data_IF_459423356085
#
_entry.id   IF_459423356085
#
_cell.length_a   1.000
_cell.length_b   1.000
_cell.length_c   1.000
_cell.angle_alpha   90.00
_cell.angle_beta   90.00
_cell.angle_gamma   90.00
#
_symmetry.space_group_name_H-M   'P 1'
#
loop_
_entity.id
_entity.type
_entity.pdbx_description
1 polymer ?
#
# COMPACT_ATOMS: atom_id res chain seq x y z
N UNK A 1 15.75 0.00 0.37
CA UNK A 1 15.44 -0.85 0.25
C UNK A 1 15.52 -1.48 -1.18
N UNK A 2 16.13 -3.08 -1.04
CA UNK A 2 16.23 -3.77 -2.29
C UNK A 2 15.38 -4.87 -2.57
N UNK A 3 15.69 -5.06 -4.02
CA UNK A 3 14.44 -6.02 -4.38
C UNK A 3 15.68 -7.13 -5.59
N UNK A 4 15.11 -8.13 -4.99
CA UNK A 4 16.46 -9.15 -5.59
C UNK A 4 15.22 -10.03 -6.25
N UNK A 5 15.41 -10.90 -7.56
CA UNK A 5 14.88 -11.94 -8.77
C UNK A 5 15.23 -13.26 -7.69
N UNK A 6 14.13 -14.02 -7.53
CA UNK A 6 15.02 -15.46 -6.92
C UNK A 6 14.81 -16.25 -8.15
N UNK A 7 13.34 -16.72 -8.41
CA UNK A 7 13.05 -17.65 -9.66
C UNK A 7 11.81 -17.53 -10.30
N UNK A 8 11.51 -17.13 -11.45
CA UNK A 8 10.76 -16.79 -12.26
C UNK A 8 9.98 -14.85 -11.94
N UNK A 9 8.64 -15.19 -11.85
CA UNK A 9 8.58 -14.31 -10.84
C UNK A 9 8.44 -13.49 -9.56
N UNK A 10 9.62 -14.26 -8.72
CA UNK A 10 9.71 -14.60 -7.26
C UNK A 10 10.46 -13.13 -7.15
N UNK A 11 10.22 -12.22 -6.15
CA UNK A 11 11.25 -11.48 -5.96
C UNK A 11 11.29 -11.27 -4.70
N UNK A 12 12.59 -11.32 -3.90
CA UNK A 12 12.70 -10.94 -2.55
C UNK A 12 12.82 -9.94 -2.20
N UNK A 13 12.09 -9.02 -1.01
CA UNK A 13 12.19 -7.58 -0.85
C UNK A 13 12.70 -7.69 0.31
N UNK A 14 14.20 -6.87 0.87
CA UNK A 14 15.11 -6.66 1.64
C UNK A 14 14.71 -5.35 2.32
N UNK A 15 14.74 -4.80 3.63
CA UNK A 15 13.99 -3.21 3.87
C UNK A 15 15.60 -2.97 4.42
N UNK A 16 15.45 -1.49 4.50
CA UNK A 16 17.04 -0.80 5.21
C UNK A 16 16.42 -0.79 6.81
N UNK A 17 15.58 -1.35 7.56
CA UNK A 17 16.08 -1.78 8.67
C UNK A 17 16.23 -3.25 9.04
N UNK A 18 17.31 -2.96 10.27
CA UNK A 18 17.82 -4.29 9.71
C UNK A 18 16.88 -5.51 10.74
N UNK A 19 16.08 -4.86 11.96
CA UNK A 19 14.75 -6.14 12.22
C UNK A 19 13.54 -6.06 11.61
N UNK A 20 13.66 -5.49 10.45
CA UNK A 20 12.21 -6.30 9.81
C UNK A 20 12.50 -7.13 8.71
N UNK A 21 11.68 -8.40 8.78
CA UNK A 21 11.89 -9.76 8.00
C UNK A 21 11.56 -9.15 6.70
N UNK A 22 12.62 -10.18 5.68
CA UNK A 22 12.36 -10.26 4.27
C UNK A 22 11.21 -10.13 4.15
N UNK A 23 10.62 -10.13 2.91
CA UNK A 23 9.63 -9.76 2.20
C UNK A 23 8.85 -11.21 0.38
N UNK A 24 9.00 -12.00 0.53
CA UNK A 24 8.65 -12.91 -0.49
C UNK A 24 7.53 -12.38 -1.63
N UNK A 25 7.91 -11.41 -2.41
CA UNK A 25 6.77 -11.53 -3.91
C UNK A 25 6.40 -12.10 -4.49
N UNK A 26 5.66 -12.44 -5.46
CA UNK A 26 5.39 -13.60 -6.34
C UNK A 26 3.77 -13.20 -7.08
N UNK A 27 3.29 -13.48 -8.42
CA UNK A 27 2.47 -13.42 -8.83
C UNK A 27 1.60 -14.54 -9.00
N UNK A 28 0.31 -14.28 -9.07
CA UNK A 28 -0.48 -15.24 -9.34
C UNK A 28 -0.76 -16.37 -10.67
N UNK A 29 -0.75 -17.48 -10.55
CA UNK A 29 -0.92 -18.66 -12.17
C UNK A 29 -1.52 -17.41 -13.30
N UNK A 30 -1.43 -17.75 -14.28
CA UNK A 30 -0.04 -18.68 -14.69
C UNK A 30 1.54 -18.07 -14.60
N UNK A 31 1.81 -16.84 -14.27
CA UNK A 31 2.91 -16.17 -14.16
C UNK A 31 3.83 -16.77 -12.64
N UNK A 32 3.07 -16.75 -11.79
CA UNK A 32 3.52 -17.51 -10.79
C UNK A 32 2.98 -18.56 -9.39
N UNK A 33 3.22 -18.91 -8.46
CA UNK A 33 2.66 -19.69 -8.15
C UNK A 33 2.01 -19.43 -6.70
N UNK A 34 2.14 -17.84 -6.21
CA UNK A 34 1.90 -17.58 -4.97
C UNK A 34 1.96 -17.52 -4.25
N UNK A 35 3.43 -17.72 -3.76
CA UNK A 35 4.59 -17.71 -3.04
C UNK A 35 4.76 -16.60 -1.70
N UNK A 36 3.76 -15.51 -2.09
CA UNK A 36 3.88 -13.94 -1.65
C UNK A 36 2.61 -13.44 -2.49
N UNK A 37 2.42 -11.94 -1.81
CA UNK A 37 1.93 -11.16 -2.23
C UNK A 37 2.45 -10.16 -3.17
N UNK A 38 1.84 -10.22 -4.57
CA UNK A 38 2.18 -9.43 -5.52
C UNK A 38 1.82 -8.06 -4.85
N UNK A 39 2.57 -6.93 -6.22
CA UNK A 39 2.71 -5.71 -6.07
C UNK A 39 1.27 -4.91 -5.91
N UNK A 40 0.44 -5.16 -7.05
CA UNK A 40 -1.18 -4.56 -6.71
C UNK A 40 -1.64 -4.51 -5.29
N UNK A 41 -1.65 -6.10 -4.39
CA UNK A 41 -1.93 -6.49 -3.35
C UNK A 41 -1.58 -5.59 -2.16
N UNK A 42 0.29 -5.40 -2.29
CA UNK A 42 0.60 -4.15 -1.34
C UNK A 42 0.64 -3.10 -1.43
N UNK A 43 0.25 -2.28 -2.66
CA UNK A 43 -0.29 -1.38 -2.88
C UNK A 43 -1.45 -1.10 -2.29
N UNK A 44 -2.59 -1.97 -2.54
CA UNK A 44 -3.80 -1.98 -1.65
C UNK A 44 -3.34 -1.85 -0.05
N UNK A 45 -2.52 -2.89 0.78
CA UNK A 45 -1.93 -3.24 1.86
C UNK A 45 -1.45 -2.01 2.80
N UNK A 46 -0.75 -1.23 1.67
CA UNK A 46 0.16 0.27 2.37
C UNK A 46 -1.35 0.93 2.55
N UNK A 47 -2.21 0.93 1.96
CA UNK A 47 -3.68 2.33 1.51
C UNK A 47 -4.11 2.13 3.39
N UNK A 48 -4.67 0.88 3.16
CA UNK A 48 -5.31 -0.15 4.07
C UNK A 48 -4.58 0.53 5.58
N UNK A 49 -2.91 0.10 6.01
CA UNK A 49 -2.39 0.29 6.51
C UNK A 49 -2.19 1.72 7.45
N UNK A 50 -2.21 2.46 6.08
CA UNK A 50 -1.53 3.82 6.22
C UNK A 50 -3.05 4.46 6.69
N UNK A 51 -4.50 4.44 5.90
CA UNK A 51 -5.50 4.79 6.63
C UNK A 51 -5.82 4.47 8.27
N UNK A 52 -5.73 3.09 8.18
CA UNK A 52 -5.89 2.64 9.63
C UNK A 52 -4.82 3.35 10.90
N UNK A 53 -3.46 3.56 10.27
CA UNK A 53 -2.66 4.11 11.38
C UNK A 53 -2.91 5.89 11.65
N UNK A 54 -3.55 6.65 10.33
CA UNK A 54 -4.49 7.82 10.25
C UNK A 54 -5.38 7.87 11.21
N UNK A 55 -6.57 6.98 11.95
CA UNK A 55 -7.49 6.65 12.25
C UNK A 55 -7.14 6.61 14.13
N UNK A 56 -5.90 5.75 13.96
CA UNK A 56 -5.59 5.77 15.51
C UNK A 56 -5.13 7.01 15.63
N UNK A 57 -3.80 7.23 15.43
CA UNK A 57 -3.34 8.54 15.23
C UNK A 57 -4.34 9.00 15.96
N UNK A 58 -5.34 10.17 14.90
CA UNK A 58 -6.36 10.97 15.21
C UNK A 58 -6.99 10.52 16.97
N UNK A 59 -7.56 9.69 17.38
CA UNK A 59 -8.31 9.18 17.88
C UNK A 59 -7.42 9.24 19.38
N UNK A 60 -6.52 8.75 19.53
CA UNK A 60 -5.12 7.98 20.63
C UNK A 60 -4.38 10.08 20.83
N UNK A 61 -3.80 10.24 19.57
CA UNK A 61 -3.32 11.65 19.99
C UNK A 61 -4.06 12.95 19.96
N UNK A 62 -4.68 12.91 19.21
CA UNK A 62 -5.58 14.39 19.27
C UNK A 62 -6.82 14.27 19.96
N UNK A 63 -7.29 13.25 20.78
CA UNK A 63 -8.84 13.14 21.48
C UNK A 63 -8.47 11.99 22.22
N UNK A 64 -7.30 11.79 22.62
CA UNK A 64 -6.60 11.00 23.82
C UNK A 64 -7.81 9.91 23.97
N UNK A 65 -8.58 9.14 22.96
CA UNK A 65 -9.50 8.25 23.16
C UNK A 65 -9.11 6.97 22.56
N UNK A 66 -9.33 5.90 23.44
CA UNK A 66 -8.69 4.49 22.70
C UNK A 66 -9.37 3.81 21.97
N UNK A 67 -9.45 3.62 20.43
CA UNK A 67 -10.44 2.85 19.76
C UNK A 67 -10.31 1.47 19.70
N UNK A 68 -9.65 1.13 20.68
CA UNK A 68 -9.17 -0.43 20.44
C UNK A 68 -8.77 -1.20 19.64
N UNK A 69 -8.80 -2.17 18.94
CA UNK A 69 -8.33 -3.16 17.67
C UNK A 69 -9.12 -2.29 16.74
N UNK A 70 -8.11 -2.10 15.25
CA UNK A 70 -8.73 -1.51 14.55
C UNK A 70 -8.41 -2.58 13.33
N UNK A 71 -8.93 -3.18 12.59
CA UNK A 71 -9.30 -4.01 11.87
C UNK A 71 -9.45 -3.17 10.25
N UNK A 72 -8.96 -3.65 9.70
CA UNK A 72 -8.54 -3.16 7.98
C UNK A 72 -9.19 -4.24 7.00
N UNK A 73 -10.12 -3.92 5.72
CA UNK A 73 -10.05 -4.77 4.54
C UNK A 73 -9.41 -4.06 3.14
N UNK A 74 -9.00 -4.51 2.84
CA UNK A 74 -9.00 -3.72 0.89
C UNK A 74 -9.58 -4.75 0.04
N UNK A 75 -9.76 -4.01 -0.67
CA UNK A 75 -10.20 -4.70 -2.31
C UNK A 75 -9.54 -3.85 -3.56
N UNK A 76 -9.02 -4.49 -4.19
CA UNK A 76 -8.27 -3.81 -4.79
C UNK A 76 -9.05 -4.28 -6.53
N UNK A 77 -9.34 -2.92 -7.29
CA UNK A 77 -9.84 -3.49 -9.27
C UNK A 77 -9.38 -3.57 -9.95
N UNK A 78 -8.69 -4.42 -10.58
CA UNK A 78 -7.98 -3.95 -11.95
C UNK A 78 -9.07 -3.89 -13.21
N UNK A 79 -8.59 -3.36 -13.83
CA UNK A 79 -9.19 -3.04 -14.89
C UNK A 79 -8.36 -2.89 -15.95
N UNK A 80 -8.81 -3.30 -17.44
CA UNK A 80 -7.67 -2.97 -18.58
C UNK A 80 -8.12 -1.55 -19.23
N UNK A 81 -7.19 -0.89 -19.71
CA UNK A 81 -7.31 0.29 -20.50
C UNK A 81 -7.46 0.40 -21.57
N UNK A 82 -7.24 1.31 -22.26
CA UNK A 82 -7.80 1.79 -23.75
C UNK A 82 -6.49 0.45 -24.40
N UNK A 83 -5.41 0.20 -23.92
CA UNK A 83 -4.48 -0.29 -25.10
C UNK A 83 -4.49 -2.23 -24.24
N UNK A 84 -5.56 -2.23 -24.04
CA UNK A 84 -5.63 -3.58 -23.18
C UNK A 84 -4.66 -4.18 -21.82
N UNK A 85 -4.44 -3.26 -21.34
CA UNK A 85 -3.17 -3.45 -20.14
C UNK A 85 -4.10 -3.48 -18.99
N UNK A 86 -3.65 -4.14 -17.70
CA UNK A 86 -4.33 -3.55 -16.61
C UNK A 86 -3.40 -2.61 -15.61
N UNK A 87 -4.82 -1.92 -14.77
CA UNK A 87 -4.37 -1.07 -14.35
C UNK A 87 -4.71 -1.17 -12.81
N UNK A 88 -4.48 -0.59 -11.84
CA UNK A 88 -5.30 -0.24 -10.22
C UNK A 88 -6.26 0.64 -10.97
N UNK A 89 -7.38 -0.40 -11.03
CA UNK A 89 -8.66 1.20 -11.26
C UNK A 89 -9.48 1.36 -10.36
N UNK A 90 -8.85 1.21 -8.81
CA UNK A 90 -9.79 1.63 -7.41
C UNK A 90 -9.11 0.68 -6.20
N UNK A 91 -9.21 0.95 -5.17
CA UNK A 91 -8.71 0.44 -3.77
C UNK A 91 -10.09 1.03 -3.06
N UNK A 92 -10.83 -0.03 -2.49
CA UNK A 92 -11.93 0.34 -1.28
C UNK A 92 -11.63 -0.08 -0.31
N UNK A 93 -11.91 0.38 0.82
CA UNK A 93 -11.34 -0.10 2.43
C UNK A 93 -12.21 0.29 3.28
N UNK A 94 -12.66 -0.98 3.91
CA UNK A 94 -13.27 -0.82 5.13
C UNK A 94 -12.35 -0.76 6.39
N UNK A 95 -12.88 0.22 7.05
CA UNK A 95 -12.22 -0.01 8.68
C UNK A 95 -13.12 -0.20 9.30
N UNK A 96 -12.67 -1.10 9.96
CA UNK A 96 -14.03 -1.93 11.56
C UNK A 96 -13.49 -0.94 12.91
N UNK A 97 -13.59 -0.12 13.63
CA UNK A 97 -13.64 0.10 14.95
C UNK A 97 -14.17 -0.99 16.05
N UNK A 98 -13.40 -1.30 17.10
CA UNK A 98 -14.09 -2.04 17.88
C UNK A 98 -15.23 -1.26 18.77
N UNK A 99 -15.09 -0.26 18.94
CA UNK A 99 -16.16 0.67 19.34
C UNK A 99 -17.48 1.09 18.55
N UNK A 100 -18.52 0.87 18.87
CA UNK A 100 -19.92 1.54 17.91
C UNK A 100 -19.77 2.96 17.90
N UNK A 101 -20.43 3.11 16.72
CA UNK A 101 -20.59 4.74 16.68
C UNK A 101 -21.36 5.27 16.96
N UNK A 102 -20.90 6.31 18.03
CA UNK A 102 -21.43 7.65 18.86
C UNK A 102 -20.79 6.84 20.80
N UNK A 103 -20.71 6.14 20.43
CA UNK A 103 -19.66 5.65 22.35
C UNK A 103 -18.62 6.26 22.25
N UNK A 104 -18.01 6.27 21.35
CA UNK A 104 -16.70 7.11 21.17
C UNK A 104 -16.80 8.52 21.58
N UNK A 105 -16.51 9.21 22.35
CA UNK A 105 -16.54 11.04 22.34
C UNK A 105 -15.78 11.43 21.06
N UNK A 106 -15.68 12.60 20.19
CA UNK A 106 -15.32 12.82 19.07
C UNK A 106 -14.59 11.79 17.92
N UNK A 107 -15.49 10.47 17.58
CA UNK A 107 -15.11 10.23 16.77
C UNK A 107 -15.74 10.51 15.44
N UNK A 108 -16.94 11.36 15.26
CA UNK A 108 -17.14 12.09 14.11
C UNK A 108 -16.48 13.14 13.42
N UNK A 109 -16.22 13.74 14.45
CA UNK A 109 -14.88 15.03 14.05
C UNK A 109 -13.07 13.95 13.84
N UNK A 110 -13.18 13.16 14.33
CA UNK A 110 -11.94 12.34 13.82
C UNK A 110 -11.99 11.58 12.55
N UNK A 111 -13.22 11.06 12.40
CA UNK A 111 -13.48 10.33 10.73
C UNK A 111 -13.60 11.27 9.60
N UNK A 112 -13.82 12.82 9.73
CA UNK A 112 -14.05 14.00 8.69
C UNK A 112 -12.86 14.49 8.51
N UNK A 113 -11.72 14.52 9.44
CA UNK A 113 -10.41 14.59 8.81
C UNK A 113 -8.88 13.39 8.42
N UNK A 114 -9.73 12.34 9.32
CA UNK A 114 -8.14 11.51 9.59
C UNK A 114 -7.38 11.41 8.19
N UNK A 115 -8.43 11.20 6.60
CA UNK A 115 -7.66 10.80 5.94
C UNK A 115 -6.72 11.96 5.11
N UNK A 116 -6.60 13.51 5.92
CA UNK A 116 -6.26 14.23 5.67
C UNK A 116 -4.67 13.89 5.94
N UNK A 117 -4.38 13.31 6.93
CA UNK A 117 -3.07 13.22 6.92
C UNK A 117 -2.88 11.88 6.76
N UNK A 118 -3.37 10.70 6.13
CA UNK A 118 -2.98 9.93 5.32
C UNK A 118 -2.43 10.04 3.91
N UNK A 119 -0.45 10.37 4.29
CA UNK A 119 0.16 10.08 3.49
C UNK A 119 0.25 9.72 2.32
N UNK A 120 0.10 8.04 1.97
CA UNK A 120 0.32 7.01 1.18
C UNK A 120 -1.21 7.51 0.41
N UNK A 121 -2.46 7.70 0.72
CA UNK A 121 -3.76 7.54 0.32
C UNK A 121 -4.07 9.25 -0.29
N UNK A 122 -3.15 10.06 0.03
CA UNK A 122 -3.39 11.86 -0.55
C UNK A 122 -2.59 11.39 -1.86
N UNK A 123 -1.04 11.01 -1.34
CA UNK A 123 -0.11 10.62 -2.56
C UNK A 123 -0.75 9.81 -3.96
N UNK A 124 -1.07 8.75 -3.44
CA UNK A 124 -1.59 7.91 -4.48
C UNK A 124 -2.90 8.68 -5.50
N UNK A 125 -3.72 9.22 -4.44
CA UNK A 125 -4.83 10.52 -5.25
C UNK A 125 -4.18 11.39 -5.79
N UNK A 126 -3.15 11.96 -5.75
CA UNK A 126 -2.61 12.67 -6.19
C UNK A 126 -1.36 12.50 -7.69
N UNK A 127 -1.42 11.59 -7.79
CA UNK A 127 -0.98 10.74 -8.63
C UNK A 127 0.93 10.86 -8.31
N UNK A 128 1.73 10.36 -7.98
CA UNK A 128 2.96 9.96 -7.49
C UNK A 128 4.23 9.87 -8.97
N UNK A 129 4.79 10.19 -9.39
CA UNK A 129 5.95 10.32 -10.01
C UNK A 129 6.62 9.18 -9.98
N UNK A 130 6.94 8.55 -11.57
CA UNK A 130 8.13 7.32 -11.25
C UNK A 130 8.64 7.35 -12.41
N UNK A 131 9.87 7.54 -11.39
CA UNK A 131 11.35 7.59 -13.09
C UNK A 131 11.69 6.43 -12.55
N UNK A 132 12.32 6.15 -13.99
CA UNK A 132 13.09 4.35 -14.39
C UNK A 132 13.88 4.57 -14.54
N UNK A 133 15.21 4.47 -14.22
CA UNK A 133 16.67 4.02 -15.35
C UNK A 133 16.79 1.95 -15.10
N UNK A 134 16.83 1.78 -16.76
CA UNK A 134 17.62 0.48 -16.61
C UNK A 134 19.08 0.56 -16.97
N UNK A 135 19.78 -0.24 -15.99
CA UNK A 135 21.20 0.08 -16.48
C UNK A 135 21.74 -1.54 -16.55
N UNK A 136 22.64 -1.73 -17.18
CA UNK A 136 23.65 -3.24 -17.42
C UNK A 136 24.45 -3.53 -16.57
N UNK A 137 25.02 -4.30 -16.75
CA UNK A 137 26.00 -4.83 -15.69
C UNK A 137 27.25 -4.59 -14.94
N UNK A 138 27.52 -3.22 -15.95
CA UNK A 138 28.54 -2.23 -15.91
C UNK A 138 27.72 -1.12 -15.03
N UNK A 139 26.46 -0.34 -14.99
CA UNK A 139 25.56 0.38 -14.72
C UNK A 139 25.82 1.40 -15.18
N UNK A 140 25.71 1.26 -16.35
CA UNK A 140 24.98 1.89 -18.14
C UNK A 140 23.98 2.22 -18.34
N UNK A 141 23.32 3.01 -18.32
CA UNK A 141 22.23 3.34 -18.76
C UNK A 141 21.67 2.97 -19.68
N UNK A 142 20.64 2.15 -19.69
CA UNK A 142 20.64 1.30 -20.87
C UNK A 142 19.40 1.66 -21.73
N UNK A 143 18.82 2.70 -20.89
CA UNK A 143 17.19 3.15 -21.90
C UNK A 143 17.05 4.52 -21.44
N UNK A 144 16.54 5.50 -22.09
CA UNK A 144 16.22 6.90 -21.96
C UNK A 144 15.25 6.67 -21.17
N UNK A 145 15.31 7.51 -19.68
CA UNK A 145 14.68 7.86 -18.58
C UNK A 145 13.18 7.96 -19.47
N UNK A 146 12.10 7.42 -19.38
CA UNK A 146 10.72 7.76 -19.69
C UNK A 146 10.23 8.59 -18.27
N UNK A 147 10.03 9.98 -18.78
CA UNK A 147 9.57 10.87 -17.56
C UNK A 147 7.99 10.38 -17.80
#
# INVERSE_FOLDING_TARGET
MELEQQDGFEFKVRFDWPDVPELLLDEPEPLGRRAGPNAARLVAAAVANCLSASVVFCLRTKFKQNPGPVRAMATGRLERNEQGRYRIAGIDVVLSLAEKAGDMPHQERCLEQFEDFCVVTESIRAGIPVTVNVVDAEGKVANDAVA
#
